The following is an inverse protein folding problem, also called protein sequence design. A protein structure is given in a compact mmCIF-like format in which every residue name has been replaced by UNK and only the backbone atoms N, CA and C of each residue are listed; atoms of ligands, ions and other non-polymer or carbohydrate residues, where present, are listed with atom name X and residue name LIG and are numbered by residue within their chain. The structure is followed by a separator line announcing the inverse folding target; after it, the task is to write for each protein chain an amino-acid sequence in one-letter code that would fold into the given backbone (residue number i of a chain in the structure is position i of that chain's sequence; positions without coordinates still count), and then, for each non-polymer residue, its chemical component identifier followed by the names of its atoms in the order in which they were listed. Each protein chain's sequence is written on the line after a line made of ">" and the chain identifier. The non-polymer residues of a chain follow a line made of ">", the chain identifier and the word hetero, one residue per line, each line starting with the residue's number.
data_IF_212569209576
#
_entry.id   IF_212569209576
#
_cell.length_a   1.000
_cell.length_b   1.000
_cell.length_c   1.000
_cell.angle_alpha   90.00
_cell.angle_beta   90.00
_cell.angle_gamma   90.00
#
_symmetry.space_group_name_H-M   'P 1'
#
loop_
_entity.id
_entity.type
_entity.pdbx_description
1 polymer ?
#
# COMPACT_ATOMS: atom_id res chain seq x y z
N UNK A 1 69.92 10.77 -45.21
CA UNK A 1 70.62 11.41 -44.00
C UNK A 1 71.60 10.56 -43.07
N UNK A 2 72.26 11.22 -43.24
CA UNK A 2 73.55 10.88 -41.99
C UNK A 2 73.41 11.53 -40.74
N UNK A 3 72.86 10.94 -39.63
CA UNK A 3 72.46 12.06 -38.33
C UNK A 3 73.86 11.63 -37.90
N UNK A 4 75.06 13.16 -38.09
CA UNK A 4 76.48 13.20 -37.67
C UNK A 4 76.76 13.85 -36.24
N UNK A 5 75.85 14.02 -35.37
CA UNK A 5 76.04 14.88 -34.13
C UNK A 5 75.27 13.82 -33.23
N UNK A 6 75.58 12.91 -31.93
CA UNK A 6 75.13 13.07 -31.16
C UNK A 6 74.30 13.90 -30.56
N UNK A 7 74.89 15.11 -29.95
CA UNK A 7 73.68 16.23 -29.79
C UNK A 7 72.49 16.20 -30.91
N UNK A 8 72.28 16.50 -31.58
CA UNK A 8 71.25 16.41 -32.81
C UNK A 8 70.27 15.62 -32.39
N UNK A 9 70.84 13.99 -32.08
CA UNK A 9 70.10 12.78 -31.78
C UNK A 9 69.36 13.34 -30.74
N UNK A 10 70.23 13.38 -29.66
CA UNK A 10 69.47 13.60 -28.08
C UNK A 10 68.20 14.69 -27.96
N UNK A 11 68.39 15.79 -28.99
CA UNK A 11 67.81 16.75 -29.33
C UNK A 11 66.24 16.28 -29.67
N UNK A 12 66.27 15.20 -30.77
CA UNK A 12 65.43 14.63 -32.02
C UNK A 12 64.74 14.00 -30.93
N UNK A 13 65.31 13.02 -29.80
CA UNK A 13 64.41 12.51 -28.95
C UNK A 13 63.57 13.18 -27.85
N UNK A 14 64.43 13.92 -26.89
CA UNK A 14 63.70 14.85 -26.15
C UNK A 14 62.44 15.91 -26.67
N UNK A 15 62.29 15.95 -28.05
CA UNK A 15 61.34 16.71 -28.82
C UNK A 15 60.19 15.66 -29.10
N UNK A 16 60.93 14.78 -29.47
CA UNK A 16 59.50 13.36 -29.76
C UNK A 16 58.91 13.05 -28.04
N UNK A 17 60.11 13.16 -27.13
CA UNK A 17 59.31 12.11 -25.96
C UNK A 17 58.13 13.56 -25.60
N UNK A 18 58.81 15.20 -25.90
CA UNK A 18 57.83 16.16 -25.51
C UNK A 18 56.53 16.36 -25.90
N UNK A 19 56.30 15.84 -27.14
CA UNK A 19 55.49 15.82 -28.24
C UNK A 19 54.62 14.78 -27.72
N UNK A 20 55.09 13.45 -26.95
CA UNK A 20 54.01 12.68 -27.00
C UNK A 20 53.61 12.69 -25.82
N UNK A 21 54.30 13.17 -24.71
CA UNK A 21 53.53 13.91 -23.62
C UNK A 21 52.70 14.74 -23.11
N UNK A 22 52.97 15.73 -24.51
CA UNK A 22 51.73 16.76 -24.96
C UNK A 22 51.01 15.80 -25.27
N UNK A 23 50.94 15.58 -26.33
CA UNK A 23 49.92 14.71 -27.32
C UNK A 23 48.75 13.54 -26.10
N UNK A 24 49.71 13.01 -25.28
CA UNK A 24 49.03 12.37 -24.35
C UNK A 24 47.77 13.40 -23.16
N UNK A 25 48.49 14.66 -23.10
CA UNK A 25 47.92 15.37 -22.03
C UNK A 25 46.37 16.32 -23.32
N UNK A 26 46.57 16.68 -23.89
CA UNK A 26 46.05 17.47 -25.20
C UNK A 26 44.73 16.45 -25.72
N UNK A 27 45.34 15.42 -26.02
CA UNK A 27 44.19 14.44 -27.06
C UNK A 27 43.90 13.17 -26.25
N UNK A 28 44.76 12.82 -25.27
CA UNK A 28 43.96 11.03 -24.66
C UNK A 28 43.10 11.52 -23.56
N UNK A 29 43.41 12.86 -23.06
CA UNK A 29 42.91 13.12 -21.56
C UNK A 29 41.42 13.55 -21.89
N UNK A 30 41.17 14.54 -22.57
CA UNK A 30 39.95 14.82 -22.87
C UNK A 30 39.03 14.16 -23.44
N UNK A 31 39.41 13.52 -24.95
CA UNK A 31 38.49 12.16 -24.98
C UNK A 31 38.20 11.07 -23.58
N UNK A 32 39.11 10.93 -22.96
CA UNK A 32 38.75 9.91 -21.63
C UNK A 32 37.34 10.32 -20.98
N UNK A 33 37.54 11.36 -20.70
CA UNK A 33 36.88 12.30 -19.70
C UNK A 33 35.35 12.68 -20.53
N UNK A 34 35.28 12.84 -21.67
CA UNK A 34 33.88 13.01 -22.39
C UNK A 34 33.50 11.87 -22.24
N UNK A 35 34.35 9.99 -22.76
CA UNK A 35 33.30 9.29 -22.76
C UNK A 35 33.17 8.37 -21.16
N UNK A 36 33.99 8.92 -20.50
CA UNK A 36 33.47 8.41 -18.80
C UNK A 36 32.26 9.25 -18.80
N UNK A 37 32.46 10.73 -19.07
CA UNK A 37 30.63 11.48 -18.62
C UNK A 37 29.63 11.14 -19.01
N UNK A 38 29.78 10.23 -20.53
CA UNK A 38 28.49 10.17 -21.15
C UNK A 38 28.13 8.65 -21.01
N UNK A 39 29.53 7.40 -20.50
CA UNK A 39 28.92 6.37 -20.17
C UNK A 39 28.30 6.59 -18.97
N UNK A 40 28.51 7.36 -17.86
CA UNK A 40 27.95 7.96 -16.55
C UNK A 40 26.73 7.94 -16.43
N UNK A 41 26.66 8.78 -17.97
CA UNK A 41 25.36 9.45 -17.95
C UNK A 41 24.03 8.46 -18.78
N UNK A 42 24.49 7.53 -19.34
CA UNK A 42 23.76 6.67 -19.67
C UNK A 42 23.72 5.57 -18.87
N UNK A 43 24.52 5.49 -17.88
CA UNK A 43 24.41 4.32 -16.64
C UNK A 43 23.52 5.20 -15.58
N UNK A 44 23.25 6.40 -15.33
CA UNK A 44 22.38 6.89 -14.48
C UNK A 44 20.68 6.88 -14.72
N UNK A 45 21.18 7.48 -16.61
CA UNK A 45 19.09 7.06 -17.58
C UNK A 45 19.16 6.09 -17.21
N UNK A 46 19.72 4.72 -17.35
CA UNK A 46 19.03 3.73 -17.08
C UNK A 46 18.97 3.07 -15.62
N UNK A 47 19.27 3.49 -15.00
CA UNK A 47 19.17 3.54 -13.42
C UNK A 47 17.44 4.36 -12.91
N UNK A 48 17.43 5.40 -13.78
CA UNK A 48 16.35 6.66 -13.23
C UNK A 48 14.91 5.35 -14.32
N UNK A 49 15.63 4.98 -15.45
CA UNK A 49 14.31 4.39 -15.66
C UNK A 49 13.68 3.38 -15.26
N UNK A 50 14.81 2.51 -14.79
CA UNK A 50 14.26 1.11 -13.61
C UNK A 50 13.88 1.43 -12.83
N UNK A 51 14.06 2.86 -11.60
CA UNK A 51 13.27 3.14 -10.52
C UNK A 51 12.15 3.75 -10.85
N UNK A 52 11.74 4.47 -12.45
CA UNK A 52 10.85 5.02 -12.85
C UNK A 52 9.71 3.84 -13.09
N UNK A 53 10.32 2.25 -13.67
CA UNK A 53 9.63 1.68 -14.18
C UNK A 53 8.84 0.75 -12.45
N UNK A 54 10.04 0.99 -11.48
CA UNK A 54 9.26 0.56 -10.46
C UNK A 54 8.48 1.29 -9.41
N UNK A 55 8.52 2.16 -9.59
CA UNK A 55 7.26 3.31 -9.35
C UNK A 55 5.79 3.22 -9.76
N UNK A 56 5.49 2.80 -11.32
CA UNK A 56 4.58 2.78 -12.12
C UNK A 56 3.68 1.34 -11.72
N UNK A 57 5.14 0.10 -11.44
CA UNK A 57 4.52 -1.13 -10.84
C UNK A 57 3.17 -0.90 -9.82
N UNK A 58 4.36 0.03 -8.59
CA UNK A 58 3.84 0.78 -6.92
C UNK A 58 2.87 0.91 -7.49
N UNK A 59 2.55 1.85 -7.93
CA UNK A 59 1.46 2.88 -8.16
C UNK A 59 0.32 1.94 -8.70
N UNK A 60 0.49 1.12 -9.46
CA UNK A 60 -0.44 0.20 -10.13
C UNK A 60 -1.35 -1.02 -8.91
N UNK A 61 -0.64 -1.31 -8.32
CA UNK A 61 -0.84 -2.34 -7.01
C UNK A 61 -1.27 -1.11 -6.22
N UNK A 62 -1.11 0.08 -6.12
CA UNK A 62 -1.66 0.73 -4.72
C UNK A 62 -3.20 1.42 -4.78
N UNK A 63 -3.55 1.53 -6.85
CA UNK A 63 -4.17 1.55 -7.45
C UNK A 63 -5.30 0.49 -7.50
N UNK A 64 -4.88 -0.25 -8.06
CA UNK A 64 -5.89 -1.86 -7.53
C UNK A 64 -6.28 -2.36 -6.64
N UNK A 65 -5.69 -1.77 -4.69
CA UNK A 65 -5.91 -1.76 -4.06
C UNK A 65 -6.88 -0.93 -3.36
N UNK A 66 -6.46 0.67 -3.81
CA UNK A 66 -7.52 1.11 -3.72
C UNK A 66 -8.96 1.18 -4.21
N UNK A 67 -8.67 0.72 -5.37
CA UNK A 67 -10.08 0.62 -6.29
C UNK A 67 -11.19 -0.73 -5.46
N UNK A 68 -9.94 -1.81 -5.03
CA UNK A 68 -10.81 -2.75 -3.89
C UNK A 68 -10.99 -2.32 -2.66
N UNK A 69 -10.20 -1.62 -2.45
CA UNK A 69 -11.06 -0.81 -0.77
C UNK A 69 -12.50 -0.47 -1.50
N UNK A 70 -12.34 0.62 -2.46
CA UNK A 70 -13.75 1.64 -2.65
C UNK A 70 -14.71 0.76 -3.10
N UNK A 71 -15.08 -0.53 -4.09
CA UNK A 71 -16.00 -1.39 -4.12
C UNK A 71 -16.50 -1.98 -2.77
N UNK A 72 -15.75 -1.86 -1.59
CA UNK A 72 -16.22 -3.00 -0.20
C UNK A 72 -16.18 -1.49 0.52
N UNK A 73 -16.45 -0.41 0.59
CA UNK A 73 -16.99 0.78 1.00
C UNK A 73 -18.29 0.73 0.81
N UNK A 74 -19.26 1.01 2.32
CA UNK A 74 -20.65 1.45 2.22
C UNK A 74 -21.07 2.12 1.22
N UNK A 75 -22.09 2.07 0.74
CA UNK A 75 -23.17 3.07 0.03
C UNK A 75 -22.95 4.40 0.28
N UNK A 76 -22.74 5.43 -0.15
CA UNK A 76 -23.00 7.00 -0.20
C UNK A 76 -24.18 7.45 0.59
N UNK A 77 -25.24 6.45 0.29
CA UNK A 77 -26.96 7.03 0.85
C UNK A 77 -26.57 6.31 1.82
N UNK A 78 -26.78 6.99 3.33
CA UNK A 78 -27.02 6.90 4.46
C UNK A 78 -27.96 6.09 4.96
N UNK A 79 -29.30 5.78 4.07
CA UNK A 79 -30.10 4.97 4.40
C UNK A 79 -30.20 3.72 3.96
N UNK A 80 -29.03 3.43 2.75
CA UNK A 80 -28.40 2.46 2.34
C UNK A 80 -27.91 1.99 2.58
N UNK A 81 -26.74 2.20 3.75
CA UNK A 81 -25.38 1.97 4.10
C UNK A 81 -26.02 1.51 4.73
N UNK A 82 -26.82 1.75 5.66
CA UNK A 82 -27.62 1.24 7.32
C UNK A 82 -28.40 -0.02 7.17
N UNK A 83 -29.38 0.33 5.93
CA UNK A 83 -30.26 -1.10 5.64
C UNK A 83 -29.16 -2.37 5.15
N UNK A 84 -27.93 -2.49 4.67
CA UNK A 84 -27.25 -3.33 3.66
C UNK A 84 -26.67 -3.77 5.23
N UNK A 85 -26.25 -3.13 5.99
CA UNK A 85 -25.31 -3.41 7.44
C UNK A 85 -26.30 -4.37 8.19
N UNK A 86 -27.61 -3.93 8.46
CA UNK A 86 -28.91 -4.05 9.28
C UNK A 86 -28.65 -5.94 8.50
N UNK A 87 -29.10 -5.96 6.94
CA UNK A 87 -29.54 -7.25 6.44
C UNK A 87 -28.53 -7.97 6.70
N UNK A 88 -27.03 -7.37 6.67
CA UNK A 88 -26.09 -8.55 7.11
C UNK A 88 -25.70 -9.09 8.06
N UNK A 89 -26.44 -8.06 9.60
CA UNK A 89 -26.02 -9.00 10.63
C UNK A 89 -27.56 -10.10 10.58
N UNK A 90 -28.93 -9.93 9.82
CA UNK A 90 -29.54 -10.91 10.18
C UNK A 90 -29.20 -11.76 9.40
N UNK A 91 -28.63 -11.88 8.04
CA UNK A 91 -27.95 -12.83 7.56
C UNK A 91 -26.96 -13.93 8.33
N UNK A 92 -26.42 -12.71 9.05
CA UNK A 92 -25.15 -14.00 9.97
C UNK A 92 -25.66 -14.67 11.10
N UNK A 93 -26.93 -13.59 11.71
CA UNK A 93 -27.70 -14.47 12.68
C UNK A 93 -28.34 -15.51 12.47
N UNK A 94 -28.25 -15.61 11.16
CA UNK A 94 -29.52 -16.77 10.45
C UNK A 94 -28.42 -18.29 10.43
N UNK A 95 -27.51 -17.74 9.74
CA UNK A 95 -26.35 -19.12 9.34
C UNK A 95 -25.70 -19.32 10.68
N UNK A 96 -25.21 -18.56 11.29
CA UNK A 96 -24.77 -18.79 12.86
C UNK A 96 -25.81 -19.00 13.99
N UNK A 97 -27.09 -19.26 14.05
CA UNK A 97 -27.95 -19.64 14.57
C UNK A 97 -28.30 -19.05 16.12
N UNK A 98 -27.39 -17.88 15.97
CA UNK A 98 -27.70 -16.69 17.04
C UNK A 98 -28.98 -15.73 17.23
N UNK A 99 -29.37 -15.66 18.65
CA UNK A 99 -30.56 -14.45 18.39
C UNK A 99 -30.05 -13.15 18.77
N UNK A 100 -30.04 -12.12 18.05
CA UNK A 100 -30.21 -10.98 18.14
C UNK A 100 -30.92 -10.05 18.85
N UNK A 101 -30.76 -9.53 20.23
CA UNK A 101 -31.61 -8.96 21.05
C UNK A 101 -31.59 -7.30 20.57
N UNK A 102 -31.08 -6.80 20.11
CA UNK A 102 -30.64 -5.35 19.45
C UNK A 102 -29.20 -4.99 18.49
N UNK A 103 -30.23 -3.71 17.52
CA UNK A 103 -28.85 -3.54 17.02
C UNK A 103 -29.21 -1.67 16.91
N UNK A 104 -28.01 -1.06 16.93
CA UNK A 104 -28.38 0.01 17.43
C UNK A 104 -27.23 0.86 16.38
N UNK A 105 -27.50 1.50 14.92
CA UNK A 105 -27.05 1.96 14.12
C UNK A 105 -26.22 3.45 14.54
N UNK A 106 -25.49 3.86 14.78
CA UNK A 106 -25.05 5.55 15.23
C UNK A 106 -24.31 6.17 13.57
N UNK A 107 -24.69 6.98 13.62
CA UNK A 107 -23.53 7.90 12.71
C UNK A 107 -22.81 8.75 12.94
N UNK A 108 -21.85 8.89 12.48
CA UNK A 108 -20.53 10.05 13.42
C UNK A 108 -19.92 10.76 11.92
N UNK A 109 -19.99 11.90 11.76
CA UNK A 109 -19.12 12.75 10.94
C UNK A 109 -17.61 12.87 12.00
N UNK A 110 -16.90 12.14 10.87
CA UNK A 110 -15.69 11.96 11.72
C UNK A 110 -14.43 13.25 10.98
N UNK A 111 -14.98 13.38 9.57
CA UNK A 111 -14.80 14.66 9.10
C UNK A 111 -14.91 15.40 7.77
N UNK A 112 -14.93 16.13 6.92
CA UNK A 112 -15.88 16.70 6.46
C UNK A 112 -16.09 15.48 4.45
N UNK A 113 -15.35 14.81 4.64
CA UNK A 113 -15.48 13.80 3.68
C UNK A 113 -15.96 12.76 3.93
N UNK A 114 -16.07 12.35 4.73
CA UNK A 114 -16.56 10.54 5.00
C UNK A 114 -17.27 10.93 6.73
N UNK A 115 -18.28 9.85 6.34
CA UNK A 115 -19.21 9.34 7.45
C UNK A 115 -18.76 8.28 8.12
N UNK A 116 -18.61 7.68 9.41
CA UNK A 116 -18.30 6.79 10.29
C UNK A 116 -19.66 6.45 10.54
N UNK A 117 -20.21 4.98 10.55
CA UNK A 117 -21.47 4.23 10.89
C UNK A 117 -20.43 3.45 11.97
N UNK A 118 -20.94 4.05 12.96
CA UNK A 118 -21.07 3.02 14.15
C UNK A 118 -22.30 2.05 14.39
N UNK A 119 -22.40 0.55 14.77
CA UNK A 119 -23.20 -0.65 14.71
C UNK A 119 -22.79 -0.64 15.89
N UNK A 120 -24.11 -0.71 16.64
CA UNK A 120 -23.61 -2.34 18.51
C UNK A 120 -25.00 -2.90 18.43
N UNK A 121 -24.20 -4.05 18.36
CA UNK A 121 -24.98 -5.32 18.19
C UNK A 121 -25.06 -6.51 19.55
N UNK A 122 -26.58 -6.29 20.02
CA UNK A 122 -25.79 -7.05 21.75
C UNK A 122 -27.19 -8.68 20.84
N UNK A 123 -26.01 -9.94 21.10
CA UNK A 123 -26.55 -11.07 20.73
C UNK A 123 -26.43 -12.19 21.91
N UNK A 124 -27.37 -13.09 21.45
CA UNK A 124 -27.23 -14.47 22.55
C UNK A 124 -26.71 -15.90 21.81
N UNK A 125 -26.46 -16.80 22.29
CA UNK A 125 -26.43 -18.13 21.74
C UNK A 125 -25.19 -18.85 22.34
N UNK A 126 -24.54 -20.07 22.20
CA UNK A 126 -23.97 -20.47 22.38
C UNK A 126 -22.30 -20.54 22.08
N UNK A 127 -21.56 -20.80 22.90
CA UNK A 127 -19.57 -20.38 22.05
C UNK A 127 -19.52 -20.59 20.92
N UNK A 128 -20.18 -21.60 20.75
CA UNK A 128 -19.82 -22.24 19.02
C UNK A 128 -20.39 -21.70 18.14
N UNK A 129 -21.70 -20.92 18.48
CA UNK A 129 -22.83 -20.66 17.44
C UNK A 129 -22.22 -18.81 17.25
N UNK A 130 -21.99 -18.17 18.55
CA UNK A 130 -21.09 -17.09 18.30
C UNK A 130 -19.62 -16.66 17.68
N UNK A 131 -19.23 -17.99 17.73
CA UNK A 131 -17.52 -17.92 17.24
C UNK A 131 -17.86 -17.84 15.52
N UNK A 132 -19.17 -18.57 15.16
CA UNK A 132 -19.07 -19.00 13.97
C UNK A 132 -19.86 -17.53 13.30
N UNK A 133 -21.01 -16.65 14.15
CA UNK A 133 -21.12 -15.38 13.87
C UNK A 133 -19.78 -14.47 13.77
N UNK A 134 -18.86 -14.23 14.52
CA UNK A 134 -18.12 -13.36 14.77
C UNK A 134 -17.38 -13.55 13.35
N UNK A 135 -17.00 -15.02 13.26
CA UNK A 135 -16.37 -15.16 11.97
C UNK A 135 -16.79 -15.09 10.34
N UNK A 136 -17.91 -14.77 10.44
CA UNK A 136 -18.77 -14.35 9.48
C UNK A 136 -19.15 -12.97 9.55
N UNK A 137 -18.58 -12.49 10.78
CA UNK A 137 -18.75 -10.67 10.45
C UNK A 137 -17.22 -10.42 9.93
N UNK A 138 -16.22 -11.35 10.41
CA UNK A 138 -14.98 -11.14 9.62
C UNK A 138 -14.64 -11.44 7.97
N UNK A 139 -15.36 -12.26 8.03
CA UNK A 139 -14.80 -12.56 6.20
C UNK A 139 -15.94 -12.12 5.48
N UNK A 140 -16.89 -11.57 5.51
CA UNK A 140 -17.60 -10.61 4.74
C UNK A 140 -16.96 -9.40 4.42
N UNK A 141 -17.10 -9.02 2.89
CA UNK A 141 -16.76 -8.16 1.97
C UNK A 141 -17.22 -6.70 2.84
N UNK A 142 -18.26 -6.47 3.40
CA UNK A 142 -18.67 -5.59 3.79
C UNK A 142 -17.37 -4.98 4.59
N UNK A 143 -16.92 -3.86 4.06
CA UNK A 143 -15.95 -3.47 4.88
C UNK A 143 -15.87 -2.33 6.30
N UNK A 144 -16.56 -3.73 7.09
CA UNK A 144 -17.15 -3.38 8.81
C UNK A 144 -15.71 -3.74 9.45
N UNK A 145 -15.09 -2.71 10.32
CA UNK A 145 -13.86 -3.01 11.44
C UNK A 145 -14.82 -3.50 12.69
N UNK A 146 -14.13 -4.65 13.40
CA UNK A 146 -14.88 -4.96 14.49
C UNK A 146 -13.61 -4.04 15.70
N UNK A 147 -14.76 -3.01 16.16
CA UNK A 147 -13.97 -1.97 17.62
C UNK A 147 -13.63 -3.09 18.64
N UNK A 148 -15.33 -3.45 19.18
CA UNK A 148 -15.09 -4.22 20.40
C UNK A 148 -15.94 -5.10 20.60
N UNK A 149 -15.53 -6.28 21.20
CA UNK A 149 -16.44 -7.53 21.61
C UNK A 149 -16.17 -7.49 23.18
N UNK A 150 -17.32 -8.03 23.43
CA UNK A 150 -18.20 -8.28 24.84
C UNK A 150 -18.68 -9.36 24.94
N UNK A 151 -18.37 -10.48 26.12
CA UNK A 151 -18.89 -11.67 25.88
C UNK A 151 -18.84 -11.91 27.71
N UNK A 152 -20.55 -12.20 27.61
CA UNK A 152 -20.60 -12.62 29.48
C UNK A 152 -21.39 -13.97 29.54
N UNK A 153 -21.34 -14.41 30.71
CA UNK A 153 -21.93 -15.71 30.40
C UNK A 153 -23.65 -15.12 30.98
N UNK A 154 -24.60 -15.77 30.61
CA UNK A 154 -25.94 -15.46 30.86
C UNK A 154 -26.68 -16.36 31.58
N UNK A 155 -25.87 -17.48 32.21
CA UNK A 155 -26.46 -18.84 33.07
C UNK A 155 -24.84 -19.18 33.28
N UNK A 156 -25.33 -20.01 34.93
CA UNK A 156 -24.64 -20.25 36.09
C UNK A 156 -23.69 -21.44 35.19
N UNK A 157 -23.83 -22.48 33.92
CA UNK A 157 -23.37 -23.15 33.66
C UNK A 157 -22.50 -23.30 32.09
N UNK A 158 -22.70 -21.52 32.19
CA UNK A 158 -21.95 -20.81 30.77
C UNK A 158 -22.17 -21.92 29.64
N UNK A 159 -23.46 -22.34 29.16
CA UNK A 159 -24.04 -22.82 28.07
C UNK A 159 -24.67 -21.39 26.98
N UNK A 160 -25.24 -20.29 27.88
CA UNK A 160 -25.61 -19.27 27.27
C UNK A 160 -25.06 -18.26 27.04
N UNK A 161 -24.43 -17.48 26.56
CA UNK A 161 -23.53 -16.38 26.81
C UNK A 161 -24.04 -15.23 26.07
N UNK A 162 -24.31 -13.64 26.49
CA UNK A 162 -24.46 -12.60 25.82
C UNK A 162 -22.72 -12.15 24.87
N UNK A 163 -23.13 -11.55 24.03
CA UNK A 163 -22.61 -10.79 23.28
C UNK A 163 -22.91 -9.59 22.75
N UNK A 164 -21.73 -8.38 23.24
CA UNK A 164 -21.73 -7.16 22.95
C UNK A 164 -20.57 -7.22 21.65
N UNK A 165 -21.15 -6.55 20.36
CA UNK A 165 -20.43 -6.51 19.52
C UNK A 165 -20.54 -5.12 18.88
N UNK A 166 -19.61 -4.40 18.98
CA UNK A 166 -19.28 -3.04 18.38
C UNK A 166 -19.02 -3.04 17.00
N UNK A 167 -18.97 -2.59 15.95
CA UNK A 167 -18.44 -2.62 14.27
C UNK A 167 -18.75 -0.96 13.99
N UNK A 168 -17.62 -0.47 13.58
CA UNK A 168 -17.30 0.35 12.53
C UNK A 168 -17.41 0.60 10.89
N UNK A 169 -18.36 1.21 10.25
CA UNK A 169 -18.49 1.22 8.35
C UNK A 169 -17.50 2.23 8.37
N UNK A 170 -17.30 2.91 7.05
CA UNK A 170 -16.93 4.29 6.68
C UNK A 170 -17.54 4.13 4.95
N UNK A 171 -18.65 5.45 5.23
CA UNK A 171 -19.26 5.87 3.76
C UNK A 171 -18.24 7.03 3.43
N UNK A 172 -17.71 6.98 2.12
CA UNK A 172 -17.31 8.32 1.45
C UNK A 172 -18.10 8.98 0.97
N UNK A 173 -18.36 10.39 1.42
CA UNK A 173 -19.08 11.40 0.47
C UNK A 173 -18.72 11.49 -1.06
N UNK A 174 -19.29 11.45 -2.12
CA UNK A 174 -18.80 12.24 -3.79
C UNK A 174 -19.36 13.43 -3.05
N UNK A 175 -17.72 14.02 -4.08
CA UNK A 175 -17.36 15.16 -4.39
C UNK A 175 -18.99 15.75 -5.41
#
# INVERSE_FOLDING_TARGET
>A
MKIKNRQQLLVIVAGLTLALLLGDKLVVSPLARSWSVRSNRIAQLRKDIAQGALLRDREQIIRNRWESMRTNTLPENVSLAENEVLQAFEHWSQISQISIANIKPQWKQTDDNYLTLECRADAFGSMDALTRFLYNVERDPLALRVEAIEIASRDNDGNQLTLGLQVSGVTLKSQ
#
